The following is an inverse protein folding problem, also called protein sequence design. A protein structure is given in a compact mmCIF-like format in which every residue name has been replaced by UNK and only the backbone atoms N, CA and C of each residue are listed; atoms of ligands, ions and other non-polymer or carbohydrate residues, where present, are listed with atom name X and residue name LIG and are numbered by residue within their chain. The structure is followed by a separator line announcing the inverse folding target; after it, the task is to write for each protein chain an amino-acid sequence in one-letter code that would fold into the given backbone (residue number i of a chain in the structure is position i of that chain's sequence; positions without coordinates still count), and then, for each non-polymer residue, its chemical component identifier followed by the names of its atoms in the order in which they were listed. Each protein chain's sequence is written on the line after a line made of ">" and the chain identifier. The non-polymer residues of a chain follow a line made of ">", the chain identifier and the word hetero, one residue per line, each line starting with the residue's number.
data_IF_128956135038
#
_entry.id   IF_128956135038
#
_cell.length_a   1.000
_cell.length_b   1.000
_cell.length_c   1.000
_cell.angle_alpha   90.00
_cell.angle_beta   90.00
_cell.angle_gamma   90.00
#
_symmetry.space_group_name_H-M   'P 1'
#
loop_
_entity.id
_entity.type
_entity.pdbx_description
1 polymer ?
#
# COMPACT_ATOMS: atom_id res chain seq x y z
N UNK A 1 9.13 -9.79 4.19
CA UNK A 1 9.17 -8.78 2.90
C UNK A 1 8.94 -9.60 2.30
N UNK A 2 7.59 -9.18 1.10
CA UNK A 2 7.13 -10.30 0.28
C UNK A 2 8.02 -10.11 -1.13
N UNK A 3 8.12 -11.34 -1.81
CA UNK A 3 9.00 -11.39 -2.84
C UNK A 3 8.18 -10.91 -3.85
N UNK A 4 9.33 -9.45 -4.72
CA UNK A 4 8.50 -9.29 -5.63
C UNK A 4 8.92 -10.09 -6.61
N UNK A 5 7.46 -10.26 -7.42
CA UNK A 5 7.20 -11.52 -8.57
C UNK A 5 7.74 -10.79 -9.76
N UNK A 6 8.37 -10.71 -10.50
CA UNK A 6 9.29 -10.03 -11.98
C UNK A 6 8.58 -11.16 -13.04
N UNK A 7 7.94 -10.35 -13.81
CA UNK A 7 6.79 -11.22 -15.41
C UNK A 7 7.43 -11.11 -16.61
N UNK A 8 7.64 -12.23 -16.91
CA UNK A 8 8.31 -11.96 -18.27
C UNK A 8 7.12 -11.20 -19.20
N UNK A 9 7.79 -10.34 -20.08
CA UNK A 9 7.14 -9.61 -21.32
C UNK A 9 6.47 -10.18 -22.30
N UNK A 10 6.40 -11.79 -22.27
CA UNK A 10 5.71 -12.76 -22.85
C UNK A 10 4.50 -13.13 -22.00
N UNK A 11 4.47 -12.93 -20.94
CA UNK A 11 3.08 -13.20 -20.32
C UNK A 11 1.88 -11.69 -20.31
N UNK A 12 0.40 -11.83 -20.86
CA UNK A 12 -0.47 -11.25 -21.39
C UNK A 12 -0.61 -10.25 -19.45
N UNK A 13 -0.78 -9.12 -19.74
CA UNK A 13 -1.65 -7.74 -18.94
C UNK A 13 -2.59 -8.62 -18.02
N UNK A 14 -3.62 -9.31 -19.16
CA UNK A 14 -5.00 -9.86 -18.11
C UNK A 14 -4.57 -10.91 -16.98
N UNK A 15 -3.86 -11.90 -17.26
CA UNK A 15 -3.17 -13.20 -17.31
C UNK A 15 -2.81 -12.67 -15.50
N UNK A 16 -1.79 -11.74 -15.19
CA UNK A 16 -1.10 -10.55 -14.40
C UNK A 16 -2.62 -10.44 -13.11
N UNK A 17 -3.35 -9.69 -14.27
CA UNK A 17 -4.80 -8.88 -12.94
C UNK A 17 -5.15 -10.20 -12.42
N UNK A 18 -5.92 -11.40 -13.04
CA UNK A 18 -6.65 -12.34 -13.04
C UNK A 18 -5.56 -13.30 -11.96
N UNK A 19 -4.40 -13.34 -11.97
CA UNK A 19 -3.82 -13.86 -10.67
C UNK A 19 -3.75 -13.07 -9.48
N UNK A 20 -3.54 -11.64 -9.39
CA UNK A 20 -3.56 -10.71 -8.52
C UNK A 20 -4.84 -10.71 -7.40
N UNK A 21 -6.19 -10.42 -8.52
CA UNK A 21 -6.99 -10.55 -7.96
C UNK A 21 -7.57 -11.98 -7.35
N UNK A 22 -7.16 -13.13 -7.62
CA UNK A 22 -7.24 -13.90 -6.90
C UNK A 22 -6.57 -14.15 -5.54
N UNK A 23 -5.22 -14.08 -5.90
CA UNK A 23 -4.75 -13.56 -4.74
C UNK A 23 -5.18 -12.67 -3.17
N UNK A 24 -5.72 -11.25 -3.82
CA UNK A 24 -6.43 -10.45 -3.49
C UNK A 24 -7.63 -11.09 -2.57
N UNK A 25 -8.72 -11.66 -3.06
CA UNK A 25 -9.64 -12.38 -2.90
C UNK A 25 -9.47 -13.28 -1.54
N UNK A 26 -8.88 -14.31 -1.68
CA UNK A 26 -8.16 -14.95 -0.85
C UNK A 26 -7.82 -14.87 0.68
N UNK A 27 -7.64 -13.23 1.22
CA UNK A 27 -7.26 -12.75 1.98
C UNK A 27 -8.39 -12.26 3.12
N UNK A 28 -7.97 -12.40 4.01
CA UNK A 28 -8.63 -11.98 5.03
C UNK A 28 -8.36 -10.19 5.12
N UNK A 29 -9.63 -9.49 5.57
CA UNK A 29 -9.76 -7.75 6.25
C UNK A 29 -8.32 -7.43 6.87
N UNK A 30 -7.87 -8.21 7.65
CA UNK A 30 -6.91 -7.34 8.55
C UNK A 30 -5.26 -8.11 7.45
N UNK A 31 -5.46 -8.74 6.68
CA UNK A 31 -4.59 -9.13 5.65
C UNK A 31 -4.44 -7.77 4.57
N UNK A 32 -5.32 -7.68 4.32
CA UNK A 32 -5.38 -6.74 3.11
C UNK A 32 -4.83 -5.20 3.80
N UNK A 33 -5.70 -4.90 5.12
CA UNK A 33 -5.15 -3.74 5.96
C UNK A 33 -3.42 -3.41 6.05
N UNK A 34 -2.86 -4.97 6.74
CA UNK A 34 -1.76 -4.69 7.11
C UNK A 34 -1.34 -4.59 5.45
N UNK A 35 -1.53 -4.99 4.33
CA UNK A 35 -0.74 -5.21 3.33
C UNK A 35 -0.71 -3.63 2.47
N UNK A 36 -2.21 -3.28 2.70
CA UNK A 36 -1.90 -1.25 2.42
C UNK A 36 -1.23 -0.39 3.59
N UNK A 37 -1.40 -1.09 4.88
CA UNK A 37 -0.01 -0.26 5.40
C UNK A 37 1.07 0.08 4.96
N UNK A 38 1.72 -1.58 4.75
CA UNK A 38 2.79 -1.96 4.09
C UNK A 38 3.30 -0.99 2.95
N UNK A 39 2.25 -0.68 2.19
CA UNK A 39 2.24 -0.05 0.43
C UNK A 39 2.54 1.36 0.98
N UNK A 40 1.91 1.62 2.00
CA UNK A 40 2.00 3.31 2.05
C UNK A 40 3.06 3.75 2.65
N UNK A 41 4.01 2.58 3.39
CA UNK A 41 5.49 2.70 3.80
C UNK A 41 6.63 2.49 3.13
N UNK A 42 6.22 1.62 2.40
CA UNK A 42 7.28 1.89 0.68
C UNK A 42 7.14 2.66 0.28
N UNK A 43 6.13 3.25 -0.27
CA UNK A 43 5.74 4.25 -0.98
C UNK A 43 6.33 5.91 -0.52
N UNK A 44 6.19 6.26 0.81
CA UNK A 44 7.21 6.86 1.62
C UNK A 44 8.51 7.37 1.29
N UNK A 45 8.93 5.68 1.61
CA UNK A 45 10.60 5.57 1.29
C UNK A 45 11.26 5.74 -0.16
N UNK A 46 10.02 5.30 -0.52
CA UNK A 46 10.41 5.15 -2.37
C UNK A 46 10.37 7.11 -2.56
N UNK A 47 9.75 7.88 -2.10
CA UNK A 47 9.83 8.98 -2.33
C UNK A 47 10.55 9.48 -1.21
N UNK A 48 12.27 9.35 -1.09
CA UNK A 48 12.86 9.48 -0.31
C UNK A 48 12.81 10.42 0.84
N UNK A 49 11.68 9.45 1.44
CA UNK A 49 10.83 9.75 2.84
C UNK A 49 10.49 10.58 2.86
N UNK A 50 9.85 11.11 2.02
CA UNK A 50 8.74 12.58 2.12
C UNK A 50 7.12 11.74 1.73
N UNK A 51 5.94 12.24 2.35
CA UNK A 51 4.37 12.22 2.08
C UNK A 51 4.52 11.92 0.59
N UNK A 52 3.44 11.28 -0.25
CA UNK A 52 3.42 11.24 -1.41
C UNK A 52 2.00 12.44 -1.92
N UNK A 53 1.80 13.33 -0.75
CA UNK A 53 0.97 13.87 -0.64
C UNK A 53 0.76 14.33 0.57
N UNK A 54 1.00 15.67 0.18
CA UNK A 54 1.07 16.72 1.71
C UNK A 54 -0.72 17.34 2.23
N UNK A 55 -0.98 16.62 3.78
CA UNK A 55 -1.93 17.50 4.48
C UNK A 55 -2.55 18.63 3.37
N UNK A 56 -3.54 18.53 3.04
CA UNK A 56 -4.43 19.79 2.13
C UNK A 56 -4.56 21.23 3.08
N UNK A 57 -4.67 20.90 4.46
CA UNK A 57 -4.36 21.69 5.53
C UNK A 57 -3.72 21.21 6.94
N UNK A 58 -3.92 22.18 8.20
CA UNK A 58 -3.11 21.86 9.22
C UNK A 58 -3.46 20.17 10.08
N UNK A 59 -4.38 19.62 9.45
CA UNK A 59 -4.93 18.59 10.18
C UNK A 59 -5.84 18.41 10.76
N UNK A 60 -6.18 17.01 11.77
CA UNK A 60 -6.38 17.19 12.66
C UNK A 60 -5.83 17.68 14.34
N UNK A 61 -5.80 18.89 14.39
CA UNK A 61 -4.95 19.65 15.65
C UNK A 61 -5.74 18.24 16.97
N UNK A 62 -5.41 17.10 17.22
CA UNK A 62 -5.61 16.46 18.73
C UNK A 62 -4.79 16.78 19.34
N UNK A 63 -5.50 17.87 20.04
CA UNK A 63 -4.65 18.65 21.52
C UNK A 63 -5.19 17.67 22.70
N UNK A 64 -4.38 16.96 23.58
CA UNK A 64 -4.82 16.81 24.20
C UNK A 64 -4.92 17.50 25.93
N UNK A 65 -5.53 17.97 26.43
CA UNK A 65 -6.05 18.77 27.38
C UNK A 65 -5.12 18.63 27.94
N UNK A 66 -4.06 18.98 29.04
CA UNK A 66 -3.46 18.40 30.05
C UNK A 66 -4.43 18.85 31.21
N UNK A 67 -4.51 18.25 32.14
CA UNK A 67 -5.02 18.93 33.26
C UNK A 67 -3.84 18.36 34.45
#
# INVERSE_FOLDING_TARGET
>A
MGKVKIYDTSVPRSQIVAEREAEYLSQSPQEKLSRLFALIRLSVKMNGGNPLKQPQGKGLVISRKNK
#
